data_IF_504991599101
#
_entry.id   IF_504991599101
#
_cell.length_a   1.000
_cell.length_b   1.000
_cell.length_c   1.000
_cell.angle_alpha   90.00
_cell.angle_beta   90.00
_cell.angle_gamma   90.00
#
_symmetry.space_group_name_H-M   'P 1'
#
loop_
_entity.id
_entity.type
_entity.pdbx_description
1 polymer ?
#
# COMPACT_ATOMS: atom_id res chain seq x y z
N UNK A 1 2.65 22.60 1.84
CA UNK A 1 4.16 22.61 2.56
C UNK A 1 4.53 21.28 1.16
N UNK A 2 5.41 21.50 0.50
CA UNK A 2 5.92 20.50 -0.05
C UNK A 2 6.36 19.42 0.96
N UNK A 3 6.70 17.85 1.51
CA UNK A 3 7.44 17.24 2.36
C UNK A 3 8.99 17.42 1.49
N UNK A 4 9.47 18.18 2.35
CA UNK A 4 11.07 17.46 2.05
C UNK A 4 11.39 16.36 2.48
N UNK A 5 12.14 15.22 1.91
CA UNK A 5 12.36 13.95 1.94
C UNK A 5 13.33 14.07 3.27
N UNK A 6 12.49 14.01 4.43
CA UNK A 6 13.26 13.18 5.43
C UNK A 6 13.43 11.72 6.01
N UNK A 7 14.83 11.60 6.26
CA UNK A 7 14.71 10.27 6.25
C UNK A 7 14.93 10.18 7.97
N UNK A 8 14.39 8.91 7.95
CA UNK A 8 14.39 8.15 9.35
C UNK A 8 15.39 7.28 9.58
N UNK A 9 16.14 7.41 10.62
CA UNK A 9 17.52 6.29 10.86
C UNK A 9 16.23 5.00 11.88
N UNK A 10 16.40 4.05 11.61
CA UNK A 10 16.21 2.80 12.10
C UNK A 10 17.17 1.63 12.45
N UNK A 11 17.04 0.70 13.36
CA UNK A 11 17.89 0.44 13.88
C UNK A 11 17.09 -1.21 14.19
N UNK A 12 17.32 -2.13 13.58
CA UNK A 12 16.98 -3.58 13.91
C UNK A 12 17.96 -4.91 14.65
N UNK A 13 17.40 -6.10 15.12
CA UNK A 13 18.27 -6.33 15.74
C UNK A 13 17.61 -7.92 14.79
N UNK A 14 18.94 -8.58 13.86
CA UNK A 14 18.39 -9.34 12.74
C UNK A 14 19.81 -10.44 13.17
N UNK A 15 19.74 -11.71 13.48
CA UNK A 15 20.37 -13.14 13.33
C UNK A 15 21.57 -12.17 14.33
N UNK A 16 21.47 -12.05 15.76
CA UNK A 16 21.89 -11.72 17.29
C UNK A 16 22.70 -10.17 16.40
N UNK A 17 22.99 -9.22 15.32
CA UNK A 17 23.65 -8.37 15.13
C UNK A 17 22.45 -7.42 15.02
N UNK A 18 23.11 -6.13 15.05
CA UNK A 18 22.46 -4.77 14.92
C UNK A 18 22.60 -4.01 13.73
N UNK A 19 21.01 -4.08 13.15
CA UNK A 19 21.74 -3.46 11.01
C UNK A 19 20.51 -1.98 11.75
N UNK A 20 21.55 -1.16 11.20
CA UNK A 20 20.86 0.00 10.98
C UNK A 20 20.81 0.61 9.15
N UNK A 21 19.06 0.87 8.90
CA UNK A 21 19.07 1.74 8.02
C UNK A 21 18.00 3.24 7.66
N UNK A 22 18.53 3.27 6.70
CA UNK A 22 17.50 5.06 6.21
C UNK A 22 16.01 4.42 5.85
N UNK A 23 14.62 5.02 5.99
CA UNK A 23 13.43 5.03 5.70
C UNK A 23 12.91 6.60 5.28
N UNK A 24 12.60 6.40 3.98
CA UNK A 24 12.35 7.38 3.51
C UNK A 24 10.18 7.34 3.37
N UNK A 25 9.56 8.47 3.92
CA UNK A 25 8.25 8.52 3.31
C UNK A 25 7.76 9.01 2.35
N UNK A 26 7.10 7.81 1.67
CA UNK A 26 7.16 8.14 0.13
C UNK A 26 5.50 9.24 0.70
N UNK A 27 6.10 10.73 -0.69
CA UNK A 27 5.18 11.97 -0.76
C UNK A 27 3.79 11.46 -0.43
N UNK A 28 2.50 12.29 0.97
CA UNK A 28 1.23 11.84 0.85
C UNK A 28 1.36 11.17 2.30
N UNK A 29 2.33 10.10 2.19
CA UNK A 29 2.02 8.87 3.35
C UNK A 29 1.27 9.05 4.28
N UNK A 30 1.14 10.28 5.06
CA UNK A 30 0.74 10.71 6.54
C UNK A 30 -0.49 10.87 6.23
N UNK A 31 -1.26 11.56 5.15
CA UNK A 31 -2.02 12.13 4.57
C UNK A 31 -2.90 10.74 4.53
N UNK A 32 -2.32 10.51 3.42
CA UNK A 32 -2.85 8.61 2.47
C UNK A 32 -3.48 8.11 4.24
N UNK A 33 -2.60 7.46 5.03
CA UNK A 33 -2.72 6.00 5.41
C UNK A 33 -3.98 6.98 6.80
N UNK A 34 -3.86 8.21 7.50
CA UNK A 34 -4.57 8.83 8.27
C UNK A 34 -6.25 9.08 7.61
N UNK A 35 -6.41 8.93 6.01
CA UNK A 35 -7.57 9.16 5.62
C UNK A 35 -8.08 7.37 5.09
N UNK A 36 -7.10 6.90 4.70
CA UNK A 36 -7.69 5.08 4.38
C UNK A 36 -7.98 4.47 5.69
N UNK A 37 -7.36 4.83 6.61
CA UNK A 37 -7.69 4.25 8.24
C UNK A 37 -9.19 4.81 9.02
N UNK A 38 -9.76 5.50 8.29
CA UNK A 38 -10.83 6.15 8.49
C UNK A 38 -12.27 5.35 7.61
N UNK A 39 -11.59 5.12 6.41
CA UNK A 39 -12.18 4.84 5.49
C UNK A 39 -12.62 2.92 5.29
N UNK A 40 -11.45 1.93 5.88
CA UNK A 40 -10.72 1.00 5.41
C UNK A 40 -10.71 0.32 6.81
N UNK A 41 -11.25 -1.21 6.87
CA UNK A 41 -10.33 -1.98 7.63
C UNK A 41 -8.78 -2.52 7.07
N UNK A 42 -7.93 -1.55 7.26
CA UNK A 42 -6.56 -1.78 6.26
C UNK A 42 -5.36 -2.66 7.34
N UNK A 43 -5.16 -3.41 6.02
CA UNK A 43 -4.10 -4.48 6.59
C UNK A 43 -2.04 -4.38 6.10
N UNK A 44 -1.72 -4.36 6.53
CA UNK A 44 -0.41 -4.58 5.96
C UNK A 44 -0.42 -5.91 5.49
N UNK A 45 0.29 -6.14 4.07
CA UNK A 45 0.45 -7.34 3.69
C UNK A 45 1.81 -7.20 2.86
N UNK A 46 3.53 -7.84 3.84
CA UNK A 46 4.58 -7.43 3.12
C UNK A 46 5.35 -8.89 2.66
N UNK A 47 6.03 -8.56 1.89
CA UNK A 47 7.21 -9.72 1.71
C UNK A 47 8.43 -9.97 2.55
N UNK A 48 8.40 -8.83 2.98
CA UNK A 48 9.41 -8.29 4.52
C UNK A 48 9.77 -9.45 5.25
N UNK A 49 10.12 -9.34 6.13
CA UNK A 49 10.67 -10.26 7.16
C UNK A 49 10.19 -9.54 8.72
N UNK A 50 9.37 -10.02 9.63
CA UNK A 50 8.75 -9.79 10.87
C UNK A 50 9.36 -8.42 11.73
N UNK A 51 10.46 -8.61 11.79
CA UNK A 51 11.12 -7.85 12.61
C UNK A 51 11.66 -6.09 11.75
N UNK A 52 11.94 -6.48 10.50
CA UNK A 52 12.42 -5.59 9.72
C UNK A 52 10.67 -4.66 9.65
N UNK A 53 10.17 -5.14 9.04
CA UNK A 53 8.19 -5.01 8.98
C UNK A 53 8.00 -4.06 9.78
N UNK A 54 8.54 -4.41 11.34
CA UNK A 54 7.48 -3.93 12.36
C UNK A 54 8.35 -2.47 12.65
N UNK A 55 9.69 -2.71 12.80
CA UNK A 55 10.29 -1.66 12.84
C UNK A 55 10.50 -0.28 11.92
N UNK A 56 9.74 -0.43 10.92
CA UNK A 56 9.28 0.50 9.71
C UNK A 56 7.73 0.71 10.19
N UNK A 57 6.96 -0.32 10.65
CA UNK A 57 5.79 0.50 10.59
C UNK A 57 5.39 0.96 12.03
N UNK A 58 5.95 1.35 12.57
CA UNK A 58 6.31 1.87 14.17
C UNK A 58 6.65 2.77 14.30
N UNK A 59 7.20 3.22 12.65
CA UNK A 59 8.12 5.00 12.62
C UNK A 59 6.71 5.54 11.46
N UNK A 60 5.94 4.91 11.00
CA UNK A 60 4.92 5.25 9.52
C UNK A 60 3.56 5.41 9.94
N UNK A 61 3.24 4.19 11.01
CA UNK A 61 2.01 4.29 11.78
C UNK A 61 2.12 4.32 13.45
N UNK A 62 2.69 5.34 13.83
CA UNK A 62 3.21 5.81 15.28
C UNK A 62 1.48 6.13 15.96
N UNK A 63 0.55 6.16 15.28
CA UNK A 63 -0.69 5.80 16.54
C UNK A 63 -1.34 4.48 16.60
N UNK A 64 -0.48 3.54 15.83
CA UNK A 64 -1.22 2.01 15.50
C UNK A 64 -2.48 1.78 15.31
N UNK A 65 -3.10 2.81 13.99
CA UNK A 65 -4.01 2.63 13.56
C UNK A 65 -4.11 1.36 12.87
N UNK A 66 -3.44 0.62 12.32
CA UNK A 66 -3.13 -1.00 11.68
C UNK A 66 -2.78 -1.78 12.23
N UNK A 67 -3.60 -2.45 12.70
CA UNK A 67 -3.81 -3.42 13.86
C UNK A 67 -2.91 -4.73 13.29
N UNK A 68 -4.11 -5.39 11.84
CA UNK A 68 -3.46 -6.43 11.27
C UNK A 68 -1.71 -6.50 10.27
N UNK A 69 -1.13 -6.94 10.44
CA UNK A 69 0.09 -7.26 9.57
C UNK A 69 0.17 -8.94 9.41
N UNK A 70 0.77 -8.57 8.08
CA UNK A 70 0.93 -10.08 7.43
C UNK A 70 2.51 -9.92 6.85
N UNK A 71 3.41 -10.86 7.42
CA UNK A 71 4.77 -10.74 6.93
C UNK A 71 5.00 -12.07 5.70
N UNK A 72 6.26 -12.19 5.38
CA UNK A 72 6.93 -12.91 4.00
C UNK A 72 5.93 -14.24 4.32
N UNK A 73 5.91 -14.67 5.80
CA UNK A 73 5.78 -16.15 6.26
C UNK A 73 4.25 -16.73 5.93
N UNK A 74 3.41 -15.59 5.59
CA UNK A 74 1.95 -15.50 5.48
C UNK A 74 2.08 -15.26 3.82
N UNK A 75 2.74 -15.03 2.97
CA UNK A 75 2.74 -15.14 1.55
C UNK A 75 3.00 -16.88 1.56
N UNK A 76 1.54 -17.06 0.48
CA UNK A 76 1.75 -18.44 -0.27
C UNK A 76 2.71 -18.62 -1.73
N UNK A 77 3.51 -19.87 -1.69
CA UNK A 77 4.44 -20.10 -2.58
C UNK A 77 3.49 -21.13 -3.56
N UNK A 78 3.13 -20.34 -4.94
CA UNK A 78 2.69 -20.82 -5.75
C UNK A 78 3.61 -21.05 -7.09
N UNK A 79 4.09 -22.04 -7.48
CA UNK A 79 5.13 -22.21 -8.85
C UNK A 79 6.10 -21.52 -8.56
N UNK A 80 7.24 -22.23 -7.00
CA UNK A 80 8.08 -21.75 -7.07
C UNK A 80 8.58 -20.08 -6.43
N UNK A 81 6.87 -19.29 -6.81
CA UNK A 81 7.25 -18.20 -6.43
C UNK A 81 6.26 -17.13 -5.73
N UNK A 82 6.29 -16.44 -4.80
CA UNK A 82 5.67 -15.80 -3.58
C UNK A 82 4.48 -15.40 -3.87
N UNK A 83 3.54 -15.30 -3.38
CA UNK A 83 2.48 -14.33 -3.86
C UNK A 83 1.46 -14.20 -2.73
N UNK A 84 0.50 -12.88 -2.46
CA UNK A 84 -0.22 -12.67 -1.71
C UNK A 84 -1.03 -12.29 -1.90
N UNK A 85 -2.11 -13.59 -1.18
CA UNK A 85 -3.69 -14.60 -1.65
C UNK A 85 -4.06 -13.54 -0.19
N UNK A 86 -5.44 -12.47 -1.53
CA UNK A 86 -6.07 -11.30 -0.93
C UNK A 86 -7.36 -12.67 0.53
N UNK A 87 -7.51 -13.20 0.08
CA UNK A 87 -8.08 -14.77 1.05
C UNK A 87 -7.68 -14.92 2.44
N UNK A 88 -6.08 -14.35 2.50
CA UNK A 88 -5.52 -14.80 3.43
C UNK A 88 -6.25 -13.66 4.80
N UNK A 89 -6.66 -12.95 4.06
CA UNK A 89 -7.06 -11.29 4.74
C UNK A 89 -8.18 -11.20 5.18
N UNK A 90 -8.75 -11.46 4.05
CA UNK A 90 -10.84 -11.71 3.41
C UNK A 90 -11.29 -12.48 2.79
N UNK A 91 -12.12 -13.30 3.26
CA UNK A 91 -12.70 -14.30 2.73
C UNK A 91 -13.64 -13.63 1.48
N UNK A 92 -13.69 -12.19 1.68
CA UNK A 92 -15.40 -11.85 0.98
C UNK A 92 -14.55 -10.93 0.14
N UNK A 93 -14.28 -11.70 -0.73
CA UNK A 93 -13.41 -11.18 -2.36
C UNK A 93 -14.38 -9.74 -2.50
N UNK A 94 -15.26 -9.66 -2.68
CA UNK A 94 -16.65 -8.35 -3.65
C UNK A 94 -16.20 -7.06 -2.16
N UNK A 95 -15.45 -7.14 -1.72
CA UNK A 95 -15.11 -6.04 -0.59
C UNK A 95 -13.81 -5.92 -0.29
N UNK A 96 -12.52 -6.88 -0.98
CA UNK A 96 -11.53 -6.38 -0.37
C UNK A 96 -10.80 -6.07 -1.63
N UNK A 97 -9.76 -5.33 -1.60
CA UNK A 97 -8.98 -4.67 -2.45
C UNK A 97 -7.67 -4.72 -1.66
N UNK A 98 -6.38 -5.28 -3.02
CA UNK A 98 -5.08 -4.88 -2.84
C UNK A 98 -3.97 -4.10 -3.44
N UNK A 99 -3.55 -3.30 -2.50
CA UNK A 99 -2.54 -2.02 -3.73
C UNK A 99 -1.11 -2.35 -2.85
N UNK A 100 -0.30 -2.92 -4.55
CA UNK A 100 0.97 -3.51 -4.23
C UNK A 100 1.98 -3.04 -5.81
N UNK A 101 2.98 -2.66 -5.95
CA UNK A 101 3.63 -2.39 -6.43
C UNK A 101 4.77 -3.15 -8.10
N UNK A 102 4.24 -4.52 -7.45
CA UNK A 102 4.85 -5.73 -7.57
C UNK A 102 3.84 -6.75 -8.19
N UNK A 103 3.49 -7.18 -9.48
CA UNK A 103 2.14 -7.61 -10.23
C UNK A 103 2.73 -8.86 -9.56
N UNK A 104 4.01 -10.05 -9.75
CA UNK A 104 4.08 -11.23 -8.93
C UNK A 104 3.37 -11.28 -7.65
N UNK A 105 3.06 -10.42 -7.00
CA UNK A 105 2.96 -10.76 -5.62
C UNK A 105 1.47 -10.98 -5.44
N UNK A 106 -0.07 -10.28 -6.60
CA UNK A 106 -0.96 -10.15 -6.68
C UNK A 106 -1.49 -10.69 -7.96
N UNK A 107 -0.97 -11.63 -8.76
CA UNK A 107 -0.72 -12.34 -9.78
C UNK A 107 -1.84 -13.57 -9.64
N UNK A 108 -2.19 -13.85 -9.30
CA UNK A 108 -3.59 -14.63 -8.45
C UNK A 108 -4.95 -14.07 -8.19
N UNK A 109 -4.53 -13.14 -7.79
CA UNK A 109 -6.18 -11.89 -7.19
C UNK A 109 -6.12 -10.49 -7.92
N UNK A 110 -5.68 -10.46 -9.41
CA UNK A 110 -5.28 -9.21 -10.27
C UNK A 110 -6.93 -8.49 -10.26
N UNK A 111 -8.02 -9.13 -10.05
CA UNK A 111 -9.06 -8.88 -10.12
C UNK A 111 -9.86 -7.72 -9.02
N UNK A 112 -8.42 -8.10 -7.58
CA UNK A 112 -8.84 -7.25 -6.51
C UNK A 112 -7.51 -6.23 -6.35
N UNK A 113 -6.71 -6.10 -7.66
CA UNK A 113 -5.35 -5.52 -7.20
C UNK A 113 -5.85 -4.48 -7.97
N UNK A 114 -4.87 -3.62 -7.11
CA UNK A 114 -4.53 -2.05 -7.35
C UNK A 114 -3.30 -1.68 -7.56
N UNK A 115 -2.93 -1.71 -8.60
CA UNK A 115 -1.02 -1.31 -9.03
C UNK A 115 -0.99 -0.17 -9.28
N UNK A 116 0.12 -0.12 -8.23
CA UNK A 116 0.70 1.72 -7.67
C UNK A 116 2.13 1.21 -8.20
N UNK A 117 2.58 2.66 -8.65
CA UNK A 117 3.73 2.68 -8.89
C UNK A 117 5.18 2.56 -7.56
N UNK A 118 6.45 1.99 -8.06
CA UNK A 118 7.07 1.79 -7.92
C UNK A 118 7.99 2.91 -7.30
N UNK A 119 8.34 3.49 -5.95
CA UNK A 119 9.16 5.00 -5.76
C UNK A 119 10.14 4.78 -5.56
N UNK A 120 10.93 5.95 -5.82
CA UNK A 120 12.67 5.37 -5.56
C UNK A 120 13.21 6.58 -4.90
N UNK A 121 12.24 7.69 -4.21
CA UNK A 121 12.60 8.56 -3.63
C UNK A 121 12.53 10.30 -4.54
N UNK A 122 11.25 9.71 -5.48
CA UNK A 122 11.00 10.97 -5.96
C UNK A 122 10.48 12.11 -5.14
N UNK A 123 10.36 13.14 -4.45
CA UNK A 123 10.25 14.03 -3.62
C UNK A 123 8.75 14.57 -4.47
N UNK A 124 8.66 14.59 -5.76
CA UNK A 124 7.36 15.61 -6.36
C UNK A 124 6.51 14.13 -6.77
N UNK A 125 7.05 12.53 -6.46
CA UNK A 125 5.58 11.65 -6.69
C UNK A 125 4.45 12.65 -6.00
N UNK A 126 3.11 11.91 -6.56
CA UNK A 126 1.70 12.39 -6.16
C UNK A 126 0.87 11.10 -5.92
N UNK A 127 1.59 9.90 -6.56
CA UNK A 127 0.79 8.85 -6.71
C UNK A 127 -0.24 8.42 -5.33
N UNK A 128 0.02 8.78 -4.15
CA UNK A 128 -0.79 8.23 -3.08
C UNK A 128 -1.78 9.16 -2.53
N UNK A 129 -1.43 10.69 -3.43
CA UNK A 129 -2.19 11.53 -3.05
C UNK A 129 -3.59 10.95 -4.53
N UNK A 130 -3.15 11.03 -5.19
CA UNK A 130 -4.12 10.60 -6.03
C UNK A 130 -4.99 9.28 -6.74
N UNK A 131 -4.32 8.46 -5.55
CA UNK A 131 -5.10 7.31 -5.14
C UNK A 131 -6.65 7.37 -4.47
N UNK A 132 -6.13 8.31 -3.16
CA UNK A 132 -7.24 9.04 -2.25
C UNK A 132 -9.00 8.64 -2.98
N UNK A 133 -9.08 9.91 -3.97
CA UNK A 133 -10.30 9.88 -4.73
C UNK A 133 -11.19 8.71 -5.17
N UNK A 134 -10.09 7.57 -6.10
CA UNK A 134 -10.28 6.47 -6.58
C UNK A 134 -11.04 5.78 -4.90
N UNK A 135 -10.06 5.45 -4.46
CA UNK A 135 -10.53 4.70 -3.14
C UNK A 135 -11.81 5.02 -2.34
N UNK A 136 -11.72 6.14 -2.35
CA UNK A 136 -13.09 7.41 -1.65
C UNK A 136 -14.15 6.90 -2.56
N UNK A 137 -14.14 6.80 -4.09
CA UNK A 137 -15.50 5.75 -5.14
C UNK A 137 -15.32 4.67 -4.90
N UNK A 138 -14.31 3.82 -4.48
CA UNK A 138 -14.81 2.23 -4.02
C UNK A 138 -15.46 1.97 -3.16
N UNK A 139 -15.70 3.05 -2.29
CA UNK A 139 -16.19 2.52 -0.38
C UNK A 139 -17.75 2.59 -0.97
N UNK A 140 -18.41 2.57 -2.17
CA UNK A 140 -19.48 2.85 -2.68
C UNK A 140 -19.90 1.74 -3.75
N UNK A 141 -19.15 1.11 -3.88
CA UNK A 141 -19.18 -0.01 -4.53
C UNK A 141 -19.24 -1.45 -4.01
N UNK A 142 -20.59 -2.24 -4.40
CA UNK A 142 -21.19 -3.43 -3.74
C UNK A 142 -20.14 -4.37 -4.32
N UNK A 143 -19.10 -4.86 -5.38
CA UNK A 143 -18.15 -5.48 -5.87
C UNK A 143 -17.22 -4.90 -6.70
N UNK A 144 -16.04 -4.47 -5.60
CA UNK A 144 -15.19 -3.75 -6.35
C UNK A 144 -14.16 -4.21 -7.53
N UNK A 145 -14.31 -5.36 -7.57
CA UNK A 145 -13.78 -6.55 -9.03
C UNK A 145 -14.41 -5.98 -10.25
N UNK A 146 -15.99 -5.54 -10.07
CA UNK A 146 -16.55 -4.89 -10.93
C UNK A 146 -15.68 -3.42 -11.82
N UNK A 147 -15.57 -2.61 -11.30
CA UNK A 147 -14.80 -1.42 -11.39
C UNK A 147 -13.28 -1.78 -11.50
N UNK A 148 -12.77 -2.63 -10.65
CA UNK A 148 -11.05 -2.93 -11.16
C UNK A 148 -10.61 -3.65 -12.42
N UNK A 149 -11.69 -4.50 -12.70
CA UNK A 149 -11.62 -5.11 -14.06
C UNK A 149 -11.87 -4.14 -15.45
N UNK A 150 -12.34 -2.85 -15.13
CA UNK A 150 -12.15 -2.04 -16.49
C UNK A 150 -10.85 -1.66 -16.40
N UNK A 151 -9.62 -1.69 -16.85
CA UNK A 151 -8.34 -1.52 -17.63
C UNK A 151 -8.10 0.02 -17.64
N UNK A 152 -9.69 0.92 -17.54
CA UNK A 152 -9.40 1.97 -17.98
C UNK A 152 -9.27 2.74 -16.73
N UNK A 153 -9.57 2.36 -15.47
CA UNK A 153 -9.27 3.03 -14.31
C UNK A 153 -7.89 3.99 -14.02
N UNK A 154 -6.99 3.23 -14.70
CA UNK A 154 -5.69 3.88 -14.13
C UNK A 154 -5.57 5.16 -15.16
N UNK A 155 -6.21 4.76 -16.25
CA UNK A 155 -6.56 6.18 -16.97
C UNK A 155 -6.89 7.31 -16.55
N UNK A 156 -8.50 6.57 -15.84
CA UNK A 156 -9.54 8.34 -14.97
C UNK A 156 -8.62 8.37 -13.60
N UNK A 157 -7.81 7.75 -12.82
CA UNK A 157 -6.89 8.28 -11.96
C UNK A 157 -6.25 9.68 -12.35
N UNK A 158 -5.44 9.07 -13.65
CA UNK A 158 -4.37 10.31 -13.45
C UNK A 158 -4.98 11.70 -14.38
N UNK A 159 -5.96 11.86 -14.94
CA UNK A 159 -6.76 12.73 -15.40
C UNK A 159 -7.26 13.29 -14.05
N UNK A 160 -8.05 12.90 -12.99
CA UNK A 160 -8.58 13.06 -11.65
C UNK A 160 -7.56 13.41 -10.85
N UNK A 161 -6.11 12.93 -10.77
CA UNK A 161 -5.18 14.09 -10.54
C UNK A 161 -4.43 14.94 -11.37
N UNK A 162 -4.51 14.81 -12.30
CA UNK A 162 -4.30 16.28 -12.74
C UNK A 162 -4.95 17.22 -12.53
N UNK A 163 -6.43 17.33 -12.39
CA UNK A 163 -7.65 18.25 -12.07
C UNK A 163 -7.70 19.00 -10.96
N UNK A 164 -7.21 17.81 -9.84
CA UNK A 164 -6.88 18.39 -8.45
C UNK A 164 -5.88 19.53 -8.24
N UNK A 165 -4.30 18.93 -8.98
CA UNK A 165 -3.09 19.72 -9.40
C UNK A 165 -3.64 21.18 -9.74
N UNK A 166 -4.97 21.05 -10.86
CA UNK A 166 -5.12 22.43 -11.57
C UNK A 166 -5.72 23.37 -10.45
N UNK A 167 -6.35 23.05 -9.11
CA UNK A 167 -7.02 23.61 -8.54
C UNK A 167 -6.00 23.88 -6.93
N UNK A 168 -5.50 23.77 -6.83
CA UNK A 168 -4.50 23.71 -5.79
C UNK A 168 -3.08 24.77 -6.01
#
# INVERSE_FOLDING_TARGET
MKPSLESIGVTILRQNKYVSFYVYKRPYLDEFLNQVCQWFDVAIFTAGEKPYADAILNVIDPKCHIQRRYYKENCSLVDGRYVKRIETVNSALETAMLVDNNPEYYRMDKCNAISITSWYGDDKDKELKYLLPFLDLMRTVEDVRSVLNLNCWTVCLKRVGEAIDENE
#
